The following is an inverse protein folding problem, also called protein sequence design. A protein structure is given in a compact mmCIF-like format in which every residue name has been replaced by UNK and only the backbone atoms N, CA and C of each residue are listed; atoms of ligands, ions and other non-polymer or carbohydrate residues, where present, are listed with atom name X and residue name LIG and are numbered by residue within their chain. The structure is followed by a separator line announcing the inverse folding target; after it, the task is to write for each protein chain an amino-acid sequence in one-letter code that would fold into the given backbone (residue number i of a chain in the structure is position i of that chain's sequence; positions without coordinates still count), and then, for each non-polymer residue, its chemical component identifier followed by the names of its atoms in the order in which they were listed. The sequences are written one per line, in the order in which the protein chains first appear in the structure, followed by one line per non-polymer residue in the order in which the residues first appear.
data_IF_484689455988
#
_entry.id   IF_484689455988
#
_cell.length_a   1.000
_cell.length_b   1.000
_cell.length_c   1.000
_cell.angle_alpha   90.00
_cell.angle_beta   90.00
_cell.angle_gamma   90.00
#
_symmetry.space_group_name_H-M   'P 1'
#
loop_
_entity.id
_entity.type
_entity.pdbx_description
1 polymer ?
#
# COMPACT_ATOMS: atom_id res chain seq x y z
N UNK A 1 -11.63 -36.39 -20.32
CA UNK A 1 -10.72 -35.31 -21.16
C UNK A 1 -11.50 -34.46 -21.21
N UNK A 2 -12.76 -34.37 -21.88
CA UNK A 2 -13.26 -32.34 -22.04
C UNK A 2 -13.82 -31.80 -21.03
N UNK A 3 -14.13 -32.16 -19.67
CA UNK A 3 -14.45 -30.91 -18.62
C UNK A 3 -13.59 -30.71 -17.78
N UNK A 4 -11.76 -31.19 -17.93
CA UNK A 4 -10.81 -30.27 -17.80
C UNK A 4 -9.97 -28.93 -18.05
N UNK A 5 -10.49 -28.89 -19.45
CA UNK A 5 -10.66 -28.06 -20.63
C UNK A 5 -11.25 -26.74 -20.47
N UNK A 6 -12.09 -27.24 -19.87
CA UNK A 6 -13.51 -25.84 -19.49
C UNK A 6 -13.15 -25.15 -17.96
N UNK A 7 -12.12 -25.56 -16.99
CA UNK A 7 -12.23 -25.21 -15.98
C UNK A 7 -10.65 -24.10 -16.31
N UNK A 8 -9.78 -24.64 -16.74
CA UNK A 8 -8.48 -23.90 -17.11
C UNK A 8 -8.41 -22.54 -18.19
N UNK A 9 -9.69 -22.72 -18.73
CA UNK A 9 -9.99 -21.17 -19.59
C UNK A 9 -10.75 -20.48 -18.49
N UNK A 10 -11.67 -20.94 -17.46
CA UNK A 10 -12.44 -19.96 -16.70
C UNK A 10 -11.62 -19.58 -15.47
N UNK A 11 -10.35 -19.93 -15.35
CA UNK A 11 -9.63 -19.90 -14.51
C UNK A 11 -8.52 -19.26 -14.86
N UNK A 12 -8.28 -19.06 -16.05
CA UNK A 12 -6.93 -18.09 -16.95
C UNK A 12 -7.80 -16.63 -16.91
N UNK A 13 -9.50 -16.78 -17.55
CA UNK A 13 -10.36 -15.44 -17.86
C UNK A 13 -10.38 -14.93 -16.65
N UNK A 14 -10.94 -15.55 -15.24
CA UNK A 14 -10.82 -15.44 -13.46
C UNK A 14 -8.96 -14.21 -13.62
N UNK A 15 -8.65 -14.98 -13.60
CA UNK A 15 -7.20 -14.12 -12.77
C UNK A 15 -6.56 -13.22 -14.32
N UNK A 16 -7.39 -13.18 -15.06
CA UNK A 16 -6.64 -12.11 -15.92
C UNK A 16 -7.71 -10.70 -15.66
N UNK A 17 -9.25 -10.85 -15.32
CA UNK A 17 -10.11 -9.87 -14.89
C UNK A 17 -9.76 -9.36 -13.73
N UNK A 18 -9.36 -10.36 -12.82
CA UNK A 18 -9.45 -9.98 -10.99
C UNK A 18 -8.03 -10.75 -10.51
N UNK A 19 -6.80 -10.00 -10.92
CA UNK A 19 -5.20 -10.84 -10.49
C UNK A 19 -5.06 -10.65 -9.16
N UNK A 20 -5.87 -9.85 -8.35
CA UNK A 20 -5.41 -9.60 -6.56
C UNK A 20 -6.20 -10.88 -5.98
N UNK A 21 -7.68 -10.35 -6.07
CA UNK A 21 -8.72 -11.15 -5.36
C UNK A 21 -8.63 -12.76 -5.02
N UNK A 22 -8.31 -13.35 -5.92
CA UNK A 22 -8.48 -14.68 -6.34
C UNK A 22 -6.33 -15.39 -6.15
N UNK A 23 -5.85 -14.70 -6.19
CA UNK A 23 -4.31 -15.33 -6.93
C UNK A 23 -4.08 -15.58 -4.74
N UNK A 24 -3.93 -14.58 -4.02
CA UNK A 24 -3.71 -14.70 -2.82
C UNK A 24 -4.69 -15.59 -1.57
N UNK A 25 -5.82 -15.68 -2.26
CA UNK A 25 -6.83 -16.47 -1.42
C UNK A 25 -6.94 -17.68 -1.71
N UNK A 26 -6.79 -18.18 -3.09
CA UNK A 26 -7.30 -19.52 -3.20
C UNK A 26 -6.05 -20.26 -4.21
N UNK A 27 -4.82 -19.74 -4.37
CA UNK A 27 -3.64 -20.17 -4.94
C UNK A 27 -2.28 -20.94 -4.74
N UNK A 28 -1.86 -20.30 -3.38
CA UNK A 28 -0.73 -20.86 -3.02
C UNK A 28 0.59 -20.75 -4.04
N UNK A 29 1.15 -21.67 -3.72
CA UNK A 29 2.27 -21.97 -4.82
C UNK A 29 1.84 -21.93 -6.30
N UNK A 30 0.90 -22.85 -6.32
CA UNK A 30 0.17 -22.72 -7.72
C UNK A 30 -0.40 -21.68 -8.33
N UNK A 31 -0.85 -20.78 -8.24
CA UNK A 31 -1.52 -18.93 -8.39
C UNK A 31 -0.08 -18.44 -8.49
N UNK A 32 0.98 -18.60 -7.51
CA UNK A 32 1.87 -18.27 -8.05
C UNK A 32 2.83 -18.64 -9.05
N UNK A 33 2.91 -19.95 -9.32
CA UNK A 33 3.45 -20.55 -10.77
C UNK A 33 2.75 -19.96 -12.07
N UNK A 34 1.76 -19.91 -12.12
CA UNK A 34 0.97 -19.56 -12.97
C UNK A 34 1.10 -17.62 -13.08
N UNK A 35 0.89 -17.39 -12.10
CA UNK A 35 1.33 -15.92 -12.64
C UNK A 35 3.18 -15.92 -12.84
N UNK A 36 3.75 -16.62 -12.24
CA UNK A 36 5.37 -16.22 -13.02
C UNK A 36 5.20 -16.31 -14.57
N UNK A 37 4.55 -17.67 -14.88
CA UNK A 37 4.58 -18.25 -16.29
C UNK A 37 4.00 -17.31 -16.93
N UNK A 38 3.19 -16.29 -16.63
CA UNK A 38 2.28 -15.33 -18.07
C UNK A 38 2.90 -14.01 -17.48
N UNK A 39 4.05 -13.58 -17.31
CA UNK A 39 4.79 -12.28 -16.96
C UNK A 39 6.43 -11.98 -17.28
N UNK A 40 6.27 -11.36 -18.24
CA UNK A 40 7.92 -11.31 -18.94
C UNK A 40 8.83 -10.83 -18.22
N UNK A 41 8.75 -9.63 -16.79
CA UNK A 41 9.80 -9.35 -15.72
C UNK A 41 9.50 -9.72 -14.37
N UNK A 42 9.76 -11.39 -14.33
CA UNK A 42 9.74 -11.67 -12.75
C UNK A 42 10.58 -12.00 -12.54
N UNK A 43 11.24 -11.34 -11.33
CA UNK A 43 12.94 -11.76 -10.63
C UNK A 43 12.81 -12.60 -9.12
N UNK A 44 12.85 -13.47 -8.92
CA UNK A 44 13.19 -14.47 -8.05
C UNK A 44 14.37 -14.29 -7.33
N UNK A 45 14.24 -13.66 -5.90
CA UNK A 45 14.85 -12.77 -5.01
C UNK A 45 15.05 -13.89 -3.44
N UNK A 46 15.52 -14.68 -3.46
CA UNK A 46 15.30 -15.56 -1.97
C UNK A 46 15.33 -14.49 -0.40
N UNK A 47 16.54 -14.10 -1.18
CA UNK A 47 16.94 -12.88 -0.35
C UNK A 47 17.88 -11.91 -0.30
N UNK A 48 18.00 -10.59 0.05
CA UNK A 48 18.71 -9.76 -0.48
C UNK A 48 18.07 -7.86 -1.26
N UNK A 49 18.77 -7.75 -1.78
CA UNK A 49 18.60 -6.49 -2.57
C UNK A 49 18.71 -6.23 -4.02
N UNK A 50 17.33 -5.97 -4.95
CA UNK A 50 17.61 -5.81 -6.06
C UNK A 50 17.51 -4.02 -6.02
N UNK A 51 17.78 -3.59 -7.02
CA UNK A 51 18.09 -2.09 -7.32
C UNK A 51 17.69 -1.94 -9.19
N UNK A 52 16.52 -1.71 -9.66
CA UNK A 52 16.12 -1.34 -10.56
C UNK A 52 16.34 0.41 -10.84
N UNK A 53 16.89 0.81 -12.32
CA UNK A 53 17.04 2.18 -12.47
C UNK A 53 16.07 2.02 -13.69
N UNK A 54 14.92 2.57 -13.52
CA UNK A 54 14.21 3.46 -14.72
C UNK A 54 13.64 2.45 -15.40
N UNK A 55 13.09 1.76 -15.04
CA UNK A 55 12.32 0.33 -16.00
C UNK A 55 11.39 0.94 -16.86
N UNK A 56 11.49 0.00 -17.90
CA UNK A 56 10.66 0.19 -19.05
C UNK A 56 9.29 -0.35 -18.94
N UNK A 57 9.56 -1.47 -17.73
CA UNK A 57 8.15 -2.34 -18.17
C UNK A 57 7.78 -2.58 -16.02
N UNK A 58 6.27 -3.32 -16.22
CA UNK A 58 5.80 -3.67 -14.90
C UNK A 58 7.22 -4.90 -14.53
N UNK A 59 7.64 -4.50 -13.23
CA UNK A 59 8.06 -5.72 -12.03
C UNK A 59 7.84 -5.98 -11.17
N UNK A 60 7.95 -7.50 -11.33
CA UNK A 60 7.66 -8.44 -10.07
C UNK A 60 8.20 -9.75 -9.98
N UNK A 61 8.67 -9.36 -8.49
CA UNK A 61 9.26 -10.02 -7.72
C UNK A 61 9.06 -10.96 -6.78
N UNK A 62 9.46 -11.62 -6.32
CA UNK A 62 8.96 -12.51 -5.61
C UNK A 62 10.22 -13.69 -4.39
N UNK A 63 10.20 -14.02 -3.71
CA UNK A 63 11.46 -14.20 -2.74
C UNK A 63 10.84 -14.39 -1.06
N UNK A 64 11.95 -14.57 -0.18
CA UNK A 64 11.55 -14.89 1.20
C UNK A 64 11.81 -13.41 1.69
N UNK A 65 13.04 -12.72 2.03
CA UNK A 65 13.18 -11.75 1.92
C UNK A 65 13.50 -11.16 0.89
N UNK A 66 12.74 -10.18 0.08
CA UNK A 66 13.52 -9.15 -0.98
C UNK A 66 13.07 -7.57 -0.50
N UNK A 67 14.26 -6.79 -0.68
CA UNK A 67 14.14 -5.46 -1.01
C UNK A 67 14.48 -5.08 -2.37
N UNK A 68 13.28 -4.57 -2.58
CA UNK A 68 13.14 -3.80 -4.30
C UNK A 68 13.45 -2.23 -4.10
N UNK A 69 14.81 -1.52 -4.76
CA UNK A 69 15.06 -0.07 -4.56
C UNK A 69 15.05 -0.14 -6.04
N UNK A 70 13.97 1.21 -6.11
CA UNK A 70 13.71 1.69 -8.12
C UNK A 70 14.06 3.37 -7.59
N UNK A 71 15.35 3.59 -8.44
CA UNK A 71 15.68 4.40 -8.90
C UNK A 71 15.73 5.37 -9.98
N UNK A 72 15.78 6.76 -10.37
CA UNK A 72 15.25 7.43 -11.53
C UNK A 72 13.72 7.48 -11.96
N UNK A 73 13.43 7.90 -13.24
CA UNK A 73 11.82 8.59 -13.27
C UNK A 73 11.23 6.83 -14.06
N UNK A 74 9.97 6.44 -14.26
CA UNK A 74 9.26 5.59 -14.87
C UNK A 74 8.19 5.70 -14.11
N UNK A 75 6.79 4.90 -15.36
CA UNK A 75 6.05 4.84 -15.08
C UNK A 75 5.17 3.70 -14.45
N UNK A 76 6.20 2.83 -14.51
CA UNK A 76 6.18 1.19 -14.58
C UNK A 76 5.55 0.97 -13.11
N UNK A 77 4.64 -0.06 -12.73
CA UNK A 77 4.56 -0.61 -11.99
C UNK A 77 5.44 -1.54 -11.18
N UNK A 78 5.70 -2.13 -9.39
CA UNK A 78 6.26 -2.54 -8.99
C UNK A 78 5.29 -3.51 -8.16
N UNK A 79 5.50 -4.86 -8.09
CA UNK A 79 4.79 -5.71 -7.11
C UNK A 79 5.47 -6.91 -6.31
N UNK A 80 5.94 -6.77 -5.12
CA UNK A 80 6.64 -7.61 -4.33
C UNK A 80 5.82 -8.61 -3.93
N UNK A 81 6.06 -9.91 -3.98
CA UNK A 81 5.48 -10.91 -3.47
C UNK A 81 6.58 -11.48 -2.45
N UNK A 82 6.15 -11.52 -1.42
CA UNK A 82 6.66 -12.60 0.02
C UNK A 82 6.76 -13.02 1.14
N UNK A 83 7.55 -13.40 1.69
CA UNK A 83 7.18 -13.44 3.36
C UNK A 83 7.57 -12.33 3.69
N UNK A 84 8.46 -11.90 3.71
CA UNK A 84 8.77 -10.54 4.20
C UNK A 84 9.46 -9.66 3.21
N UNK A 85 8.59 -8.40 2.66
CA UNK A 85 9.09 -7.83 1.56
C UNK A 85 8.74 -6.21 1.69
N UNK A 86 10.03 -5.68 1.16
CA UNK A 86 9.89 -4.04 0.65
C UNK A 86 9.83 -3.69 -0.46
N UNK A 87 9.44 -2.71 -1.05
CA UNK A 87 10.33 -1.94 -1.88
C UNK A 87 10.14 -0.32 -1.34
N UNK A 88 11.37 0.14 -2.03
CA UNK A 88 11.93 1.34 -1.63
C UNK A 88 12.15 2.31 -3.07
N UNK A 89 11.29 3.51 -2.92
CA UNK A 89 11.48 4.35 -4.06
C UNK A 89 12.47 5.62 -3.50
N UNK A 90 13.99 5.60 -4.33
CA UNK A 90 14.41 6.26 -4.02
C UNK A 90 14.15 7.89 -3.85
N UNK A 91 14.72 8.66 -2.98
CA UNK A 91 14.75 10.28 -3.67
C UNK A 91 14.98 10.40 -5.09
N UNK A 92 13.87 11.32 -5.26
CA UNK A 92 13.80 12.31 -6.38
C UNK A 92 13.82 11.34 -7.66
N UNK A 93 12.82 10.49 -7.22
CA UNK A 93 12.57 8.92 -8.35
C UNK A 93 11.44 8.68 -8.53
N UNK A 94 10.65 8.51 -9.43
CA UNK A 94 9.12 8.41 -9.91
C UNK A 94 8.75 7.13 -10.11
N UNK A 95 7.62 6.27 -10.09
CA UNK A 95 7.04 5.13 -10.37
C UNK A 95 5.52 4.84 -10.71
N UNK A 96 4.90 3.51 -11.00
CA UNK A 96 3.84 3.84 -11.27
C UNK A 96 3.07 3.23 -9.67
N UNK A 97 2.28 2.32 -10.08
CA UNK A 97 1.64 1.52 -8.95
C UNK A 97 2.87 0.77 -7.80
N UNK A 98 3.12 0.76 -6.27
CA UNK A 98 4.02 -0.07 -6.10
C UNK A 98 2.93 -0.90 -4.81
N UNK A 99 3.24 -2.14 -5.09
CA UNK A 99 2.23 -3.07 -4.22
C UNK A 99 3.28 -4.19 -3.46
N UNK A 100 3.17 -4.48 -1.85
CA UNK A 100 3.99 -5.43 -1.56
C UNK A 100 2.41 -6.49 -1.02
N UNK A 101 3.50 -7.36 -0.89
CA UNK A 101 2.14 -8.65 -0.74
C UNK A 101 2.84 -9.74 0.07
N UNK A 102 2.95 -9.78 1.60
CA UNK A 102 3.70 -10.84 2.52
C UNK A 102 3.16 -11.34 2.76
N UNK A 103 3.30 -12.68 3.73
CA UNK A 103 3.05 -13.39 4.27
C UNK A 103 2.95 -13.11 5.79
N UNK A 104 4.02 -12.76 6.14
CA UNK A 104 4.21 -11.88 7.67
C UNK A 104 4.63 -10.93 7.17
N UNK A 105 5.20 -10.00 6.37
CA UNK A 105 5.44 -8.59 5.82
C UNK A 105 5.09 -7.91 4.56
N UNK A 106 4.94 -6.85 4.27
CA UNK A 106 4.63 -5.79 2.98
C UNK A 106 4.95 -4.52 3.13
N UNK A 107 6.13 -4.16 2.92
CA UNK A 107 6.38 -2.71 3.14
C UNK A 107 6.27 -1.77 1.81
N UNK A 108 5.99 -0.50 1.78
CA UNK A 108 6.75 0.51 0.60
C UNK A 108 7.15 1.58 1.29
N UNK A 109 8.08 2.31 0.85
CA UNK A 109 8.66 3.22 1.26
C UNK A 109 9.15 4.49 0.18
N UNK A 110 8.29 5.96 -0.07
CA UNK A 110 8.50 6.66 -0.96
C UNK A 110 9.90 7.60 -0.77
N UNK A 111 10.71 7.56 -1.08
CA UNK A 111 11.71 8.26 -0.55
C UNK A 111 11.61 10.39 -0.63
N UNK A 112 12.47 10.85 -0.21
CA UNK A 112 12.75 11.99 -0.18
C UNK A 112 11.88 12.92 -1.47
N UNK A 113 10.48 13.92 -2.62
CA UNK A 113 10.84 14.63 -3.46
C UNK A 113 10.77 13.44 -4.31
N UNK A 114 10.08 12.00 -3.48
CA UNK A 114 9.38 11.22 -4.88
C UNK A 114 7.31 11.26 -5.30
N UNK A 115 7.46 10.50 -6.42
CA UNK A 115 6.45 10.82 -7.10
C UNK A 115 5.97 8.88 -7.23
N UNK A 116 4.39 8.57 -6.62
CA UNK A 116 4.08 7.35 -6.88
C UNK A 116 2.70 6.98 -7.44
N UNK A 117 2.17 6.81 -8.34
CA UNK A 117 1.17 6.57 -8.55
C UNK A 117 0.34 5.83 -7.62
N UNK A 118 0.59 4.78 -7.01
CA UNK A 118 -0.24 4.47 -5.98
C UNK A 118 0.58 3.32 -5.28
N UNK A 119 -0.17 3.48 -3.76
CA UNK A 119 1.15 2.67 -2.88
C UNK A 119 0.04 1.53 -2.11
N UNK A 120 0.54 0.16 -2.49
CA UNK A 120 -0.70 -0.99 -1.86
C UNK A 120 0.25 -1.91 -0.87
N UNK A 121 -0.08 -2.08 0.38
CA UNK A 121 0.95 -2.96 1.56
C UNK A 121 -0.40 -3.91 1.62
N UNK A 122 -0.47 -5.43 1.95
CA UNK A 122 -1.13 -6.30 2.22
C UNK A 122 -0.20 -7.40 2.92
N UNK A 123 -0.49 -7.73 4.05
CA UNK A 123 0.08 -9.41 4.49
C UNK A 123 -0.73 -10.02 5.54
N UNK A 124 -0.51 -10.89 5.56
CA UNK A 124 -0.72 -11.43 7.12
C UNK A 124 -0.73 -10.60 8.72
N UNK A 125 0.09 -10.78 8.70
CA UNK A 125 0.55 -9.48 10.00
C UNK A 125 0.50 -8.41 9.99
N UNK A 126 1.46 -7.97 8.93
CA UNK A 126 1.47 -6.14 9.04
C UNK A 126 2.08 -5.83 7.30
N UNK A 127 1.17 -5.20 7.45
CA UNK A 127 1.01 -3.87 5.86
C UNK A 127 1.50 -2.49 6.05
N UNK A 128 2.23 -2.41 5.47
CA UNK A 128 2.95 -0.67 6.05
C UNK A 128 3.42 0.07 4.94
N UNK A 129 3.00 1.34 5.03
CA UNK A 129 3.26 2.30 3.48
C UNK A 129 3.96 3.47 4.64
N UNK A 130 4.79 3.94 3.53
CA UNK A 130 5.87 5.25 4.75
C UNK A 130 5.70 6.30 3.32
N UNK A 131 5.65 7.21 3.44
CA UNK A 131 5.54 8.34 2.57
C UNK A 131 6.66 8.98 3.24
N UNK A 132 8.06 9.64 3.01
CA UNK A 132 9.02 10.88 3.36
C UNK A 132 8.67 11.78 2.75
N UNK A 133 9.15 13.10 2.89
CA UNK A 133 8.91 14.52 2.82
C UNK A 133 8.72 14.77 1.77
N UNK A 134 8.16 15.86 1.40
CA UNK A 134 7.80 16.91 -0.28
C UNK A 134 7.62 15.83 -1.44
N UNK A 135 7.01 14.78 -0.83
CA UNK A 135 6.48 13.47 -1.77
C UNK A 135 5.15 13.06 -2.54
N UNK A 136 4.60 13.16 -3.69
CA UNK A 136 3.44 12.75 -4.33
C UNK A 136 3.21 11.54 -3.97
N UNK A 137 2.23 10.86 -3.61
CA UNK A 137 1.37 9.58 -4.03
C UNK A 137 -0.05 9.99 -4.18
N UNK A 138 -0.56 9.01 -4.87
CA UNK A 138 -1.73 8.99 -5.36
C UNK A 138 -2.73 8.07 -3.96
N UNK A 139 -3.56 7.07 -4.18
CA UNK A 139 -3.98 6.25 -3.01
C UNK A 139 -2.62 5.59 -2.39
N UNK A 140 -3.06 5.44 -1.14
CA UNK A 140 -2.50 4.48 -0.21
C UNK A 140 -3.25 3.77 0.89
N UNK A 141 -3.05 2.67 0.53
CA UNK A 141 -3.81 1.46 1.45
C UNK A 141 -3.00 0.72 1.98
N UNK A 142 -2.98 0.25 3.00
CA UNK A 142 -2.36 -0.77 4.12
C UNK A 142 -3.61 -1.65 4.56
N UNK A 143 -3.37 -2.83 4.12
CA UNK A 143 -4.69 -3.84 5.16
C UNK A 143 -4.27 -5.19 5.34
N UNK A 144 -3.94 -5.52 6.64
CA UNK A 144 -3.82 -6.76 7.07
C UNK A 144 -4.42 -7.55 7.99
N UNK A 145 -4.02 -8.92 8.61
CA UNK A 145 -5.27 -9.56 9.58
C UNK A 145 -4.89 -8.71 11.11
N UNK A 146 -3.40 -8.53 10.64
CA UNK A 146 -3.30 -7.93 11.97
C UNK A 146 -3.16 -6.34 12.07
N UNK A 147 -2.09 -5.96 11.13
CA UNK A 147 -1.86 -4.51 11.14
C UNK A 147 -1.69 -3.53 9.90
N UNK A 148 -2.30 -2.79 9.47
CA UNK A 148 -2.40 -2.07 8.70
C UNK A 148 -1.84 -0.58 8.83
N UNK A 149 -0.64 -0.29 8.21
CA UNK A 149 -0.05 1.45 8.91
C UNK A 149 0.29 1.87 7.72
N UNK A 150 -0.49 3.19 7.64
CA UNK A 150 0.43 4.42 6.78
C UNK A 150 0.83 5.59 7.70
N UNK A 151 1.72 6.18 7.09
CA UNK A 151 2.43 7.11 7.92
C UNK A 151 3.17 8.23 6.31
N UNK A 152 2.87 9.34 6.75
CA UNK A 152 2.82 10.79 5.83
C UNK A 152 3.81 11.27 6.44
N UNK A 153 5.19 11.87 5.65
CA UNK A 153 5.69 13.10 6.53
C UNK A 153 5.55 14.38 6.07
N UNK A 154 6.57 15.41 5.89
CA UNK A 154 5.91 17.00 5.88
C UNK A 154 5.96 17.16 4.53
N UNK A 155 5.18 17.92 4.42
CA UNK A 155 5.27 18.63 3.27
C UNK A 155 4.83 17.48 1.49
N UNK A 156 3.68 16.55 2.21
CA UNK A 156 3.75 15.84 1.14
C UNK A 156 2.53 15.38 0.49
N UNK A 157 1.63 14.78 -0.54
CA UNK A 157 0.65 14.95 -0.68
C UNK A 157 0.25 13.45 -1.17
N UNK A 158 -0.94 13.21 -0.84
CA UNK A 158 -1.31 11.63 -0.49
C UNK A 158 -2.97 11.80 -1.36
N UNK A 159 -3.29 10.97 -2.06
CA UNK A 159 -4.92 10.45 -2.05
C UNK A 159 -5.23 10.31 -0.88
N UNK A 160 -6.42 9.09 -0.83
CA UNK A 160 -7.20 8.28 0.06
C UNK A 160 -5.67 7.42 0.60
N UNK A 161 -6.28 7.33 1.82
CA UNK A 161 -5.02 6.99 3.04
C UNK A 161 -6.09 6.27 3.63
N UNK A 162 -6.00 4.50 3.54
CA UNK A 162 -6.62 4.06 3.92
C UNK A 162 -5.89 2.35 4.73
N UNK A 163 -6.37 2.48 5.74
CA UNK A 163 -5.33 1.37 6.88
C UNK A 163 -6.52 0.05 7.29
N UNK A 164 -6.32 -1.06 7.73
CA UNK A 164 -7.23 -1.77 8.38
C UNK A 164 -6.41 -3.27 8.66
N UNK A 165 -7.49 -3.94 9.64
CA UNK A 165 -6.67 -5.21 10.18
C UNK A 165 -7.91 -5.49 11.09
N UNK A 166 -7.02 -6.65 11.78
CA UNK A 166 -7.84 -6.96 13.24
C UNK A 166 -7.84 -5.82 14.37
N UNK A 167 -6.48 -6.15 14.77
CA UNK A 167 -5.83 -5.67 16.10
C UNK A 167 -5.95 -4.10 15.60
N UNK A 168 -5.51 -3.65 14.36
CA UNK A 168 -5.08 -2.33 14.17
C UNK A 168 -5.04 -1.81 12.65
N UNK A 169 -5.71 -0.75 12.80
CA UNK A 169 -5.51 0.38 11.26
C UNK A 169 -5.10 1.59 11.76
N UNK A 170 -3.74 2.07 11.49
CA UNK A 170 -3.54 3.43 11.56
C UNK A 170 -3.05 4.30 10.91
N UNK A 171 -3.27 4.95 10.73
CA UNK A 171 -3.25 6.27 9.68
C UNK A 171 -2.10 7.54 10.81
N UNK A 172 -0.81 7.97 10.30
CA UNK A 172 -0.60 8.91 10.59
C UNK A 172 0.01 9.97 9.42
N UNK A 173 -0.34 11.41 9.87
CA UNK A 173 0.31 12.57 8.94
C UNK A 173 1.20 13.01 9.55
N UNK A 174 1.74 14.16 8.96
CA UNK A 174 2.93 14.89 9.49
C UNK A 174 2.39 16.57 8.91
N UNK A 175 3.43 17.36 9.41
CA UNK A 175 3.36 18.55 9.13
C UNK A 175 3.10 19.15 7.57
N UNK A 176 1.88 20.02 7.07
CA UNK A 176 2.12 20.77 5.73
C UNK A 176 1.90 19.88 4.50
N UNK A 177 1.21 18.74 5.37
CA UNK A 177 0.85 17.75 4.26
C UNK A 177 -0.78 17.66 3.81
N UNK A 178 -1.48 17.09 2.51
CA UNK A 178 -2.62 17.01 2.06
C UNK A 178 -3.18 15.88 2.00
N UNK A 179 -3.91 14.94 2.32
CA UNK A 179 -4.55 14.01 2.30
C UNK A 179 -6.14 13.96 1.62
N UNK A 180 -6.60 12.72 1.07
CA UNK A 180 -7.81 12.60 0.53
C UNK A 180 -8.40 12.14 1.62
N UNK A 181 -8.97 10.94 1.80
CA UNK A 181 -10.03 10.21 2.66
C UNK A 181 -8.79 10.01 3.67
N UNK A 182 -9.43 9.96 4.78
CA UNK A 182 -8.84 8.94 5.75
C UNK A 182 -9.45 8.09 6.59
N UNK A 183 -9.23 7.06 6.56
CA UNK A 183 -9.94 5.78 6.90
C UNK A 183 -9.22 4.76 7.85
N UNK A 184 -9.33 4.30 9.20
CA UNK A 184 -8.67 3.90 9.88
C UNK A 184 -9.49 2.65 10.64
N UNK A 185 -9.75 1.23 10.22
CA UNK A 185 -10.74 0.26 10.38
C UNK A 185 -10.23 -0.46 10.83
N UNK A 186 -10.20 -1.44 11.85
CA UNK A 186 -10.08 -2.05 12.99
C UNK A 186 -11.14 -2.91 13.32
N UNK A 187 -11.42 -4.05 14.15
CA UNK A 187 -11.94 -4.45 15.23
C UNK A 187 -11.44 -3.81 16.66
N UNK A 188 -10.15 -4.24 16.86
CA UNK A 188 -9.24 -3.54 18.16
C UNK A 188 -9.39 -2.16 18.12
N UNK A 189 -8.49 -1.58 17.25
CA UNK A 189 -7.45 -0.47 17.42
C UNK A 189 -7.96 0.34 16.02
N UNK A 190 -9.19 1.72 15.55
CA UNK A 190 -8.70 2.41 14.32
C UNK A 190 -8.31 3.80 14.80
N UNK A 191 -7.13 4.40 14.18
CA UNK A 191 -6.33 5.18 14.75
C UNK A 191 -6.11 5.90 13.47
N UNK A 192 -6.69 7.12 13.35
CA UNK A 192 -6.14 8.35 12.41
C UNK A 192 -5.50 9.43 13.11
N UNK A 193 -4.31 10.04 12.98
CA UNK A 193 -3.56 10.65 13.93
C UNK A 193 -3.20 11.75 12.68
N UNK A 194 -2.62 12.86 12.97
CA UNK A 194 -2.58 14.50 12.28
C UNK A 194 -1.93 15.85 13.46
N UNK A 195 -0.43 15.46 13.14
CA UNK A 195 0.04 16.45 13.75
C UNK A 195 0.05 17.55 14.30
N UNK A 196 -0.05 18.31 15.14
CA UNK A 196 -0.37 19.78 15.55
C UNK A 196 0.38 20.58 14.97
N UNK A 197 2.00 20.82 14.46
CA UNK A 197 2.69 21.39 14.28
C UNK A 197 2.64 22.13 13.19
N UNK A 198 1.95 21.64 12.33
CA UNK A 198 1.58 22.43 10.41
C UNK A 198 0.43 22.58 10.04
N UNK A 199 0.50 22.60 8.77
CA UNK A 199 -1.00 23.48 8.33
C UNK A 199 -1.45 21.77 7.36
N UNK A 200 -1.58 20.73 8.24
CA UNK A 200 -1.92 19.77 7.28
C UNK A 200 -3.75 19.48 6.77
N UNK A 201 -3.68 19.68 5.80
CA UNK A 201 -5.20 19.38 5.28
C UNK A 201 -5.99 18.07 4.86
N UNK A 202 -7.04 18.12 5.39
CA UNK A 202 -7.79 16.38 5.30
C UNK A 202 -8.77 17.34 4.36
N UNK A 203 -9.13 16.59 2.60
CA UNK A 203 -9.66 16.93 1.35
C UNK A 203 -10.56 15.97 1.73
N UNK A 204 -11.00 15.27 2.51
CA UNK A 204 -11.78 14.53 2.09
C UNK A 204 -12.57 13.51 3.76
N UNK A 205 -13.42 12.61 4.15
CA UNK A 205 -14.40 12.39 5.44
C UNK A 205 -12.76 11.68 5.97
N UNK A 206 -12.69 11.88 7.32
CA UNK A 206 -11.77 10.99 8.42
C UNK A 206 -12.97 9.90 9.20
N UNK A 207 -12.31 8.67 8.95
CA UNK A 207 -12.90 7.98 9.34
C UNK A 207 -12.33 6.77 10.34
N UNK A 208 -12.90 6.76 12.25
CA UNK A 208 -12.11 5.62 12.71
C UNK A 208 -12.93 4.80 13.26
N UNK A 209 -12.61 3.53 12.89
CA UNK A 209 -13.84 2.30 13.62
C UNK A 209 -12.63 1.04 14.08
N UNK A 210 -12.85 0.98 15.34
CA UNK A 210 -12.73 0.02 16.33
C UNK A 210 -13.05 0.03 18.03
N UNK A 211 -12.95 -1.35 18.32
CA UNK A 211 -13.22 -0.90 19.91
C UNK A 211 -12.86 0.48 20.75
N UNK A 212 -11.31 0.60 20.47
CA UNK A 212 -10.94 1.90 20.82
C UNK A 212 -10.61 2.31 19.66
N UNK A 213 -11.17 3.67 19.18
CA UNK A 213 -10.70 4.87 17.71
C UNK A 213 -10.40 5.93 18.17
N UNK A 214 -9.59 6.62 17.26
CA UNK A 214 -9.02 7.90 17.66
C UNK A 214 -9.19 8.63 16.42
N UNK A 215 -9.75 9.54 16.54
CA UNK A 215 -10.40 10.22 14.91
C UNK A 215 -10.13 11.93 15.86
N UNK A 216 -8.76 12.46 14.72
CA UNK A 216 -8.61 13.83 15.49
C UNK A 216 -9.56 14.72 15.47
N UNK A 217 -9.97 15.21 16.66
CA UNK A 217 -11.25 16.28 16.69
C UNK A 217 -10.40 17.58 16.24
N UNK A 218 -10.99 18.63 15.69
CA UNK A 218 -10.08 19.54 14.76
C UNK A 218 -10.37 20.54 16.01
N UNK A 219 -8.95 21.23 16.06
CA UNK A 219 -8.65 22.94 16.23
C UNK A 219 -7.02 22.67 16.41
N UNK A 220 -6.44 23.90 15.39
CA UNK A 220 -6.85 25.46 15.28
C UNK A 220 -5.98 25.87 14.65
N UNK A 221 -6.11 27.20 13.90
CA UNK A 221 -5.83 28.06 12.70
C UNK A 221 -4.97 27.40 11.21
N UNK A 222 -6.05 26.98 10.60
CA UNK A 222 -5.04 26.49 9.26
C UNK A 222 -5.63 25.40 9.28
N UNK A 223 -6.30 24.14 9.88
CA UNK A 223 -7.00 23.18 9.11
C UNK A 223 -8.47 23.11 8.99
N UNK A 224 -8.78 23.22 7.60
CA UNK A 224 -9.82 22.88 7.49
C UNK A 224 -10.42 21.49 6.80
N UNK A 225 -10.98 20.70 7.50
CA UNK A 225 -11.77 19.60 7.45
C UNK A 225 -13.13 19.84 7.26
N UNK A 226 -13.22 19.39 5.98
CA UNK A 226 -14.11 20.02 5.24
C UNK A 226 -15.38 19.04 4.96
N UNK A 227 -15.44 18.04 6.04
CA UNK A 227 -16.74 17.35 6.07
C UNK A 227 -16.47 16.13 7.23
N UNK A 228 -17.30 16.56 8.79
CA UNK A 228 -17.15 15.60 9.71
C UNK A 228 -18.59 14.86 9.39
N UNK A 229 -18.96 13.29 9.52
CA UNK A 229 -20.20 12.91 9.97
C UNK A 229 -19.57 11.50 11.35
N UNK A 230 -19.69 11.92 12.45
CA UNK A 230 -19.75 11.50 13.89
C UNK A 230 -20.37 10.40 13.55
N UNK A 231 -19.64 8.96 13.70
CA UNK A 231 -20.52 7.37 13.79
C UNK A 231 -19.98 7.29 15.46
N UNK A 232 -20.20 7.45 16.43
CA UNK A 232 -20.04 6.75 17.76
C UNK A 232 -21.00 6.26 17.97
N UNK A 233 -20.86 4.92 18.04
CA UNK A 233 -21.97 3.80 18.86
C UNK A 233 -21.33 3.39 20.24
#
# INVERSE_FOLDING_TARGET
MKKTKNLLTKIKDSYIRKPIRNTILLGGLVGLTLFTSIKDNVHFLPAGTMEINSPQKDQYVWGFFPFTKITGESDVSITNFSIMGENYIESNSSTGNVNAYGLIFGGNTSGDQSFVRNMNSQALIMGSNDVKNYSSVGDMKAKSLFFGLNNVKDNSIVGDMNAGGIIVGDNEVNDNSSVGDMKAKSLLLGLNRVNKGGKTLINGKITSRGLISHTPKGTSFGTRIENYIDYTH
#
